data_IF_510211194155
#
_entry.id   IF_510211194155
#
_cell.length_a   1.000
_cell.length_b   1.000
_cell.length_c   1.000
_cell.angle_alpha   90.00
_cell.angle_beta   90.00
_cell.angle_gamma   90.00
#
_symmetry.space_group_name_H-M   'P 1'
#
loop_
_entity.id
_entity.type
_entity.pdbx_description
1 polymer ?
#
# COMPACT_ATOMS: atom_id res chain seq x y z
N UNK A 1 -23.74 -16.71 0.97
CA UNK A 1 -22.18 -16.62 1.31
C UNK A 1 -21.89 -14.65 1.69
N UNK A 2 -21.41 -14.48 2.76
CA UNK A 2 -20.53 -13.29 2.71
C UNK A 2 -19.45 -13.01 1.56
N UNK A 3 -19.25 -12.47 1.10
CA UNK A 3 -18.41 -12.84 0.27
C UNK A 3 -16.97 -12.33 1.23
N UNK A 4 -16.01 -12.62 0.26
CA UNK A 4 -14.61 -12.33 1.56
C UNK A 4 -13.51 -12.06 0.38
N UNK A 5 -13.86 -10.01 1.06
CA UNK A 5 -12.62 -8.91 0.16
C UNK A 5 -11.81 -10.18 0.24
N UNK A 6 -10.75 -10.44 -0.57
CA UNK A 6 -9.30 -10.53 -1.14
C UNK A 6 -8.37 -8.84 -1.15
N UNK A 7 -7.49 -9.08 -0.96
CA UNK A 7 -6.49 -8.54 -1.36
C UNK A 7 -5.40 -8.48 -1.52
N UNK A 8 -4.89 -7.94 -2.89
CA UNK A 8 -3.88 -8.64 -3.42
C UNK A 8 -3.23 -7.22 -3.52
N UNK A 9 -1.92 -7.80 -2.92
CA UNK A 9 -0.67 -6.56 -2.92
C UNK A 9 0.98 -6.76 -3.83
N UNK A 10 0.75 -5.92 -4.84
CA UNK A 10 1.82 -6.15 -5.44
C UNK A 10 3.25 -4.96 -4.80
N UNK A 11 4.27 -5.40 -4.25
CA UNK A 11 5.24 -4.50 -3.51
C UNK A 11 6.35 -4.52 -4.32
N UNK A 12 7.33 -3.77 -4.11
CA UNK A 12 8.52 -3.47 -4.78
C UNK A 12 9.79 -4.33 -3.83
N UNK A 13 9.87 -4.81 -2.60
CA UNK A 13 10.26 -5.72 -1.97
C UNK A 13 10.33 -7.27 -2.52
N UNK A 14 11.71 -7.60 -2.47
CA UNK A 14 12.30 -9.16 -2.60
C UNK A 14 11.68 -9.99 -2.65
N UNK A 15 11.59 -11.38 -2.42
CA UNK A 15 11.03 -12.61 -1.59
C UNK A 15 11.91 -12.69 -0.77
N UNK A 16 11.26 -13.07 0.72
CA UNK A 16 11.77 -13.06 1.82
C UNK A 16 11.60 -11.54 2.79
N UNK A 17 11.06 -11.83 4.07
CA UNK A 17 10.84 -10.83 5.19
C UNK A 17 11.52 -8.91 5.13
N UNK A 18 11.18 -8.40 3.73
CA UNK A 18 11.75 -6.94 3.89
C UNK A 18 11.13 -6.65 4.57
N UNK A 19 11.03 -5.17 5.27
CA UNK A 19 10.71 -4.19 5.64
C UNK A 19 9.05 -3.65 5.32
N UNK A 20 9.46 -3.70 3.88
CA UNK A 20 7.99 -3.32 3.21
C UNK A 20 6.85 -4.38 3.45
N UNK A 21 7.33 -6.08 3.16
CA UNK A 21 6.30 -6.85 3.63
C UNK A 21 5.78 -7.40 5.25
N UNK A 22 7.24 -7.09 6.15
CA UNK A 22 6.53 -6.91 7.65
C UNK A 22 5.14 -5.49 7.83
N UNK A 23 5.89 -4.48 6.99
CA UNK A 23 4.77 -3.45 7.19
C UNK A 23 3.46 -3.72 6.56
N UNK A 24 3.68 -3.98 5.31
CA UNK A 24 2.38 -3.99 4.50
C UNK A 24 1.18 -5.33 5.73
N UNK A 25 2.02 -6.70 6.11
CA UNK A 25 0.92 -7.54 6.53
C UNK A 25 0.83 -6.81 8.02
N UNK A 26 1.32 -6.34 8.79
CA UNK A 26 1.18 -5.40 9.77
C UNK A 26 0.03 -3.84 9.95
N UNK A 27 -0.06 -3.76 9.06
CA UNK A 27 -0.65 -3.16 8.20
C UNK A 27 -2.37 -3.28 8.32
N UNK A 28 -2.28 -4.10 6.83
CA UNK A 28 -3.29 -4.19 6.90
C UNK A 28 -4.33 -5.92 7.53
N UNK A 29 -3.18 -6.58 8.78
CA UNK A 29 -3.84 -7.06 9.92
C UNK A 29 -4.88 -6.17 10.59
N UNK A 30 -4.28 -4.93 10.95
CA UNK A 30 -4.48 -4.01 11.79
C UNK A 30 -6.38 -3.52 11.52
N UNK A 31 -5.67 -3.27 9.84
CA UNK A 31 -7.00 -2.42 9.17
C UNK A 31 -8.30 -3.48 9.31
N UNK A 32 -7.77 -4.68 9.11
CA UNK A 32 -8.89 -5.83 9.35
C UNK A 32 -9.87 -5.66 9.75
N UNK A 33 -11.35 -5.63 9.84
CA UNK A 33 -12.56 -5.40 10.58
C UNK A 33 -12.61 -6.84 11.56
N UNK A 34 -12.89 -6.77 12.68
CA UNK A 34 -12.80 -7.73 13.58
C UNK A 34 -13.24 -9.55 13.10
N UNK A 35 -14.74 -9.20 12.52
CA UNK A 35 -15.46 -10.29 11.80
C UNK A 35 -14.47 -10.49 10.90
N UNK A 36 -13.57 -10.55 9.94
CA UNK A 36 -12.71 -11.39 8.76
C UNK A 36 -11.64 -12.10 9.54
N UNK A 37 -11.43 -11.58 10.94
CA UNK A 37 -10.32 -12.82 11.86
C UNK A 37 -10.54 -14.03 12.03
N UNK A 38 -12.22 -14.01 12.56
CA UNK A 38 -12.48 -15.40 12.66
C UNK A 38 -12.96 -16.08 11.67
N UNK A 39 -12.71 -16.15 10.58
CA UNK A 39 -12.56 -16.81 9.34
C UNK A 39 -11.91 -17.47 8.73
N UNK A 40 -10.85 -17.64 9.71
CA UNK A 40 -9.14 -17.84 9.70
C UNK A 40 -8.49 -18.02 7.78
N UNK A 41 -9.20 -16.94 6.77
CA UNK A 41 -8.80 -16.98 5.70
C UNK A 41 -7.62 -16.21 5.37
N UNK A 42 -6.30 -16.11 4.71
CA UNK A 42 -5.60 -15.36 4.17
C UNK A 42 -6.42 -14.12 3.17
N UNK A 43 -6.54 -13.25 3.82
CA UNK A 43 -7.52 -12.15 2.96
C UNK A 43 -6.32 -11.00 2.18
N UNK A 44 -5.28 -11.35 2.54
CA UNK A 44 -4.02 -10.73 2.04
C UNK A 44 -3.17 -11.33 1.19
N UNK A 45 -3.08 -11.31 0.26
CA UNK A 45 -1.60 -11.77 -1.10
C UNK A 45 -0.86 -11.03 -1.31
N UNK A 46 0.64 -10.74 -0.76
CA UNK A 46 1.72 -10.19 -0.74
C UNK A 46 2.12 -10.67 -2.32
N UNK A 47 2.95 -9.64 -3.23
CA UNK A 47 3.58 -10.70 -4.38
C UNK A 47 4.42 -9.85 -4.35
N UNK A 48 5.38 -9.51 -4.01
CA UNK A 48 6.98 -9.38 -4.16
C UNK A 48 7.77 -9.44 -5.02
N UNK A 49 8.19 -8.47 -5.98
CA UNK A 49 8.33 -8.05 -7.47
C UNK A 49 9.51 -7.81 -7.08
N UNK A 50 10.49 -7.62 -6.51
CA UNK A 50 11.94 -7.11 -6.78
C UNK A 50 12.25 -6.02 -7.15
N UNK A 51 11.50 -4.90 -7.42
CA UNK A 51 11.56 -3.27 -7.93
C UNK A 51 10.27 -2.93 -9.07
N UNK A 52 10.25 -1.51 -9.06
CA UNK A 52 9.71 -0.80 -9.61
C UNK A 52 8.85 -1.26 -10.86
N UNK A 53 9.75 -1.59 -11.52
CA UNK A 53 10.02 -1.99 -13.05
C UNK A 53 9.35 -3.12 -13.15
N UNK A 54 9.65 -4.18 -12.27
CA UNK A 54 8.35 -5.23 -12.75
C UNK A 54 6.93 -4.97 -11.20
N UNK A 55 7.03 -4.18 -10.83
CA UNK A 55 5.06 -3.63 -10.42
C UNK A 55 4.76 -3.59 -11.30
N UNK A 56 5.26 -2.26 -12.29
CA UNK A 56 4.53 -1.44 -13.20
C UNK A 56 4.04 -2.52 -14.32
N UNK A 57 4.95 -3.16 -14.91
CA UNK A 57 4.66 -4.04 -15.59
C UNK A 57 3.39 -5.01 -15.54
N UNK A 58 3.70 -5.95 -14.25
CA UNK A 58 2.68 -7.17 -13.61
C UNK A 58 1.74 -6.28 -13.47
N UNK A 59 1.09 -5.17 -12.85
CA UNK A 59 0.22 -4.78 -12.27
C UNK A 59 -1.36 -4.92 -13.30
N UNK A 60 -1.36 -4.52 -14.58
CA UNK A 60 -2.33 -4.36 -15.60
C UNK A 60 -2.99 -5.90 -15.56
N UNK A 61 -1.97 -7.17 -15.48
CA UNK A 61 -2.59 -8.72 -15.78
C UNK A 61 -3.14 -8.41 -14.10
N UNK A 62 -2.43 -8.48 -12.78
CA UNK A 62 -2.84 -8.42 -11.64
C UNK A 62 -4.46 -7.82 -11.38
N UNK A 63 -4.44 -6.62 -12.21
CA UNK A 63 -5.75 -6.15 -12.36
C UNK A 63 -6.82 -6.71 -12.74
N UNK A 64 -6.89 -7.66 -13.99
CA UNK A 64 -7.48 -8.32 -14.54
C UNK A 64 -7.86 -9.61 -14.13
N UNK A 65 -6.76 -10.44 -13.44
CA UNK A 65 -7.14 -11.52 -12.58
C UNK A 65 -8.10 -10.69 -11.22
N UNK A 66 -7.77 -9.57 -10.54
CA UNK A 66 -8.69 -9.55 -9.33
C UNK A 66 -9.94 -8.89 -9.89
N UNK A 67 -10.32 -8.65 -11.34
CA UNK A 67 -11.85 -8.37 -11.44
C UNK A 67 -12.46 -9.53 -11.91
N UNK A 68 -11.20 -10.68 -12.45
CA UNK A 68 -12.17 -12.07 -12.98
C UNK A 68 -12.32 -12.72 -11.69
N UNK A 69 -11.66 -12.36 -10.15
CA UNK A 69 -12.19 -12.84 -9.24
C UNK A 69 -13.26 -12.66 -8.38
N UNK A 70 -13.63 -11.33 -9.15
CA UNK A 70 -15.05 -10.63 -8.25
C UNK A 70 -15.02 -9.74 -8.17
N UNK A 71 -15.86 -8.66 -7.60
CA UNK A 71 -16.24 -7.69 -6.93
C UNK A 71 -15.33 -7.28 -5.56
N UNK A 72 -15.53 -8.28 -4.41
CA UNK A 72 -14.66 -8.44 -3.57
C UNK A 72 -13.36 -8.57 -3.36
N UNK A 73 -12.61 -8.62 -4.12
CA UNK A 73 -10.96 -8.53 -4.59
C UNK A 73 -10.18 -7.08 -4.93
N UNK A 74 -9.36 -6.57 -4.26
CA UNK A 74 -9.19 -5.37 -4.61
C UNK A 74 -7.40 -5.59 -4.76
N UNK A 75 -6.97 -4.93 -5.55
CA UNK A 75 -5.65 -4.91 -6.35
C UNK A 75 -4.75 -3.63 -5.59
N UNK A 76 -3.75 -3.84 -4.83
CA UNK A 76 -3.24 -2.64 -4.07
C UNK A 76 -1.91 -2.89 -4.76
N UNK A 77 -1.53 -1.37 -5.31
CA UNK A 77 0.00 -1.52 -5.54
C UNK A 77 0.76 -0.45 -4.42
N UNK A 78 1.87 -1.03 -4.02
CA UNK A 78 3.32 -0.71 -2.88
C UNK A 78 4.19 -0.26 -3.66
N UNK A 79 4.55 0.81 -3.86
CA UNK A 79 5.92 1.63 -4.53
C UNK A 79 6.67 2.59 -3.90
N UNK A 80 7.26 2.87 -4.21
CA UNK A 80 8.64 3.91 -3.44
C UNK A 80 8.48 4.87 -5.19
N UNK A 81 8.77 6.19 -4.35
CA UNK A 81 8.45 7.85 -5.42
C UNK A 81 9.96 7.91 -5.18
N UNK A 82 10.59 7.24 -6.20
CA UNK A 82 12.39 7.86 -6.33
C UNK A 82 12.21 9.84 -6.65
N UNK A 83 13.24 9.70 -6.01
CA UNK A 83 13.89 11.19 -6.99
C UNK A 83 12.93 11.65 -8.31
N UNK A 84 12.79 10.71 -9.10
CA UNK A 84 12.59 10.98 -10.44
C UNK A 84 10.77 11.03 -10.83
N UNK A 85 10.51 11.28 -9.54
CA UNK A 85 8.80 10.97 -9.48
C UNK A 85 8.91 11.98 -8.26
N UNK A 86 8.11 13.29 -8.57
CA UNK A 86 7.57 14.48 -7.76
C UNK A 86 6.66 14.28 -6.70
N UNK A 87 5.89 13.59 -6.78
CA UNK A 87 4.87 12.99 -6.19
C UNK A 87 3.83 11.71 -6.78
N UNK A 88 2.51 11.24 -5.71
CA UNK A 88 2.32 10.03 -5.95
C UNK A 88 1.90 10.36 -7.50
N UNK A 89 0.70 11.33 -7.66
CA UNK A 89 0.11 11.52 -8.82
C UNK A 89 1.23 11.23 -10.37
N UNK A 90 1.87 11.65 -9.73
CA UNK A 90 3.06 11.26 -11.43
C UNK A 90 3.71 10.25 -11.45
N UNK A 91 4.35 8.72 -10.45
CA UNK A 91 4.04 7.71 -10.37
C UNK A 91 2.86 6.98 -10.61
N UNK A 92 1.78 7.31 -10.22
CA UNK A 92 0.20 6.73 -10.42
C UNK A 92 0.14 7.22 -12.34
N UNK A 93 0.49 8.27 -12.55
CA UNK A 93 0.65 8.36 -14.21
C UNK A 93 1.36 7.48 -15.21
N UNK A 94 2.46 7.28 -14.65
CA UNK A 94 3.26 5.97 -15.28
C UNK A 94 2.52 4.57 -15.23
N UNK A 95 1.80 3.78 -14.33
CA UNK A 95 1.34 3.08 -14.18
C UNK A 95 -0.08 3.43 -15.19
N UNK A 96 -0.76 4.28 -15.40
CA UNK A 96 -1.90 4.19 -16.31
C UNK A 96 -1.50 3.90 -17.39
N UNK A 97 -0.11 4.78 -17.87
CA UNK A 97 0.63 4.28 -19.34
C UNK A 97 0.72 3.37 -19.47
N UNK A 98 0.93 2.68 -18.72
CA UNK A 98 1.33 1.31 -18.87
C UNK A 98 -0.15 0.31 -19.20
N UNK A 99 -0.64 0.50 -18.21
CA UNK A 99 -2.08 -0.01 -18.19
C UNK A 99 -2.96 0.31 -19.34
N UNK A 100 -3.56 1.30 -19.71
CA UNK A 100 -4.19 1.50 -21.41
C UNK A 100 -3.09 0.78 -22.46
N UNK A 101 -1.74 1.26 -22.18
CA UNK A 101 -1.32 0.08 -23.30
C UNK A 101 -1.66 -1.41 -23.34
N UNK A 102 -1.82 -1.92 -22.10
CA UNK A 102 -2.44 -3.41 -22.28
C UNK A 102 -4.05 -3.45 -21.98
N UNK A 103 -4.65 -2.06 -22.60
CA UNK A 103 -6.29 -2.51 -22.32
C UNK A 103 -6.64 -1.66 -21.71
N UNK A 104 -6.01 -1.89 -20.55
CA UNK A 104 -6.82 -1.57 -19.11
C UNK A 104 -7.50 0.06 -19.35
N UNK A 105 -9.26 -0.05 -19.30
CA UNK A 105 -10.41 1.02 -18.80
C UNK A 105 -9.76 1.88 -17.64
N UNK A 106 -9.75 3.14 -17.89
CA UNK A 106 -9.62 4.32 -16.76
C UNK A 106 -10.64 3.81 -15.72
N UNK A 107 -11.88 3.27 -15.62
CA UNK A 107 -12.82 2.68 -14.71
C UNK A 107 -12.29 1.43 -13.95
N UNK A 108 -11.56 0.93 -14.44
CA UNK A 108 -10.89 -0.20 -14.23
C UNK A 108 -10.19 0.26 -13.33
N UNK A 109 -8.71 1.36 -13.78
CA UNK A 109 -7.84 1.56 -13.09
C UNK A 109 -7.91 2.34 -11.57
N UNK A 110 -8.64 2.98 -11.73
CA UNK A 110 -9.23 4.06 -10.55
C UNK A 110 -10.06 2.85 -9.48
N UNK A 111 -9.31 1.78 -9.73
CA UNK A 111 -10.31 0.25 -8.56
C UNK A 111 -9.17 -0.01 -7.80
N UNK A 112 -7.77 0.55 -8.32
CA UNK A 112 -6.71 0.59 -8.07
C UNK A 112 -6.13 1.29 -6.88
N UNK A 113 -6.27 0.65 -5.59
CA UNK A 113 -5.32 1.17 -4.24
C UNK A 113 -3.89 1.69 -4.58
N UNK A 114 -3.05 2.71 -4.68
CA UNK A 114 -2.29 2.43 -4.64
C UNK A 114 -1.59 3.90 -3.42
N UNK A 115 -0.46 3.63 -2.77
CA UNK A 115 0.33 3.55 -1.93
C UNK A 115 1.95 3.56 -2.27
N UNK A 116 2.36 5.11 -2.30
CA UNK A 116 3.14 5.15 -2.35
C UNK A 116 4.04 6.34 -1.37
N UNK A 117 5.54 5.05 -0.80
CA UNK A 117 6.29 5.95 0.17
C UNK A 117 7.26 6.74 -0.88
N UNK A 118 7.51 8.08 -0.30
CA UNK A 118 8.76 9.06 -0.86
C UNK A 118 9.91 8.41 -0.45
N UNK A 119 10.99 8.34 -1.44
CA UNK A 119 12.28 7.82 -0.89
C UNK A 119 12.19 6.01 -0.55
N UNK A 120 11.62 6.24 0.67
CA UNK A 120 11.59 4.39 1.74
C UNK A 120 10.63 4.96 2.46
N UNK A 121 10.06 3.64 3.09
CA UNK A 121 8.89 3.49 4.04
C UNK A 121 9.66 4.21 5.21
N UNK A 122 11.01 3.51 5.36
CA UNK A 122 12.17 3.99 6.64
C UNK A 122 11.31 5.41 7.25
N UNK A 123 11.52 6.38 6.12
CA UNK A 123 10.74 7.64 6.77
C UNK A 123 8.92 7.82 7.48
N UNK A 124 8.22 7.16 6.79
CA UNK A 124 7.29 6.91 7.64
C UNK A 124 7.14 5.89 8.99
N UNK A 125 7.93 4.90 9.21
CA UNK A 125 8.61 4.55 10.41
C UNK A 125 8.77 5.74 11.29
N UNK A 126 9.73 6.37 10.84
CA UNK A 126 10.49 7.30 11.54
C UNK A 126 9.16 8.39 12.03
N UNK A 127 8.70 8.93 11.41
CA UNK A 127 7.41 9.73 11.57
C UNK A 127 6.54 9.08 12.53
N UNK A 128 6.14 7.92 12.46
CA UNK A 128 5.00 7.23 13.09
C UNK A 128 5.69 6.91 14.47
N UNK A 129 6.99 6.53 14.56
CA UNK A 129 7.84 6.74 15.98
C UNK A 129 7.97 7.53 16.82
N UNK A 130 8.32 8.59 16.08
CA UNK A 130 8.83 10.08 17.07
C UNK A 130 8.31 11.39 16.29
N UNK A 131 7.07 11.08 15.39
CA UNK A 131 6.33 12.46 15.02
C UNK A 131 6.99 13.46 13.74
N UNK A 132 7.86 12.94 13.48
CA UNK A 132 8.73 14.13 12.96
C UNK A 132 9.74 13.22 11.78
N UNK A 133 9.93 13.85 9.91
CA UNK A 133 10.38 12.99 9.13
C UNK A 133 11.27 14.29 8.46
N UNK A 134 12.22 13.73 7.48
CA UNK A 134 12.81 14.35 6.56
C UNK A 134 12.58 13.72 5.14
N UNK A 135 11.37 13.51 4.50
CA UNK A 135 10.93 13.13 3.21
C UNK A 135 12.23 13.07 2.09
N UNK A 136 13.38 14.10 2.08
CA UNK A 136 13.95 14.73 1.48
C UNK A 136 16.04 13.92 1.65
N UNK A 137 15.94 13.03 2.86
CA UNK A 137 16.41 12.46 3.52
C UNK A 137 16.23 10.97 3.51
N UNK A 138 17.27 9.74 3.37
CA UNK A 138 16.88 8.62 3.89
C UNK A 138 16.81 8.39 4.65
N UNK A 139 15.40 8.16 4.99
CA UNK A 139 15.37 7.18 6.06
C UNK A 139 16.44 6.46 7.66
N UNK A 140 15.89 6.96 8.42
CA UNK A 140 17.43 5.37 9.19
C UNK A 140 16.81 4.13 9.24
N UNK A 141 17.92 3.54 9.37
CA UNK A 141 17.82 2.41 9.23
C UNK A 141 17.07 1.29 10.64
N UNK A 142 15.99 0.91 10.14
CA UNK A 142 14.98 -0.38 11.17
C UNK A 142 15.72 -1.45 11.05
N UNK A 143 15.77 -1.43 12.61
CA UNK A 143 16.67 -3.04 12.81
C UNK A 143 16.16 -3.73 13.32
N UNK A 144 14.91 -3.38 13.76
CA UNK A 144 13.66 -4.88 14.46
C UNK A 144 12.29 -4.91 14.02
N UNK A 145 12.20 -5.74 13.35
CA UNK A 145 10.96 -5.97 12.82
C UNK A 145 9.81 -5.90 13.58
N UNK A 146 9.82 -5.68 14.68
CA UNK A 146 8.72 -5.32 16.07
C UNK A 146 8.27 -3.79 15.58
N UNK A 147 9.72 -2.96 16.18
CA UNK A 147 9.66 -1.68 15.50
C UNK A 147 8.72 -0.93 14.01
N UNK A 148 8.88 -2.13 13.32
CA UNK A 148 8.01 -1.88 11.53
C UNK A 148 6.78 -2.14 11.92
N UNK A 149 6.05 -2.94 12.66
CA UNK A 149 4.93 -3.80 12.92
C UNK A 149 4.05 -2.82 13.96
N UNK A 150 5.04 -1.84 14.83
CA UNK A 150 3.99 -1.02 15.76
C UNK A 150 3.98 0.25 15.06
N UNK A 151 4.87 0.77 14.30
CA UNK A 151 4.90 1.70 13.30
C UNK A 151 3.20 1.47 12.54
N UNK A 152 3.35 0.33 11.48
CA UNK A 152 1.88 0.23 10.97
C UNK A 152 0.39 -0.19 11.34
N UNK A 153 0.55 -0.40 12.84
CA UNK A 153 -0.81 -0.61 13.81
C UNK A 153 -0.98 1.27 14.38
N UNK A 154 0.16 1.88 14.30
CA UNK A 154 -0.40 3.06 14.53
C UNK A 154 -0.79 3.92 13.27
N UNK A 155 -0.02 3.64 12.21
CA UNK A 155 -0.61 4.16 10.85
C UNK A 155 -2.46 3.39 10.72
N UNK A 156 -2.13 2.59 11.36
CA UNK A 156 -3.68 2.05 10.87
C UNK A 156 -4.82 2.58 11.75
N UNK A 157 -4.30 2.81 13.04
CA UNK A 157 -5.17 3.63 13.88
C UNK A 157 -5.71 4.87 13.16
N UNK A 158 -4.47 5.96 12.78
CA UNK A 158 -4.43 7.30 12.10
C UNK A 158 -5.65 7.02 10.94
N UNK A 159 -5.69 6.20 10.11
CA UNK A 159 -6.35 5.74 8.78
C UNK A 159 -7.65 5.55 9.21
N UNK A 160 -7.72 4.96 10.34
CA UNK A 160 -9.48 4.97 10.85
C UNK A 160 -9.85 5.62 11.46
N UNK A 161 -9.51 6.61 12.27
CA UNK A 161 -9.52 7.62 13.12
C UNK A 161 -10.18 9.24 12.16
N UNK A 162 -9.20 9.47 10.92
CA UNK A 162 -9.04 10.10 9.75
C UNK A 162 -9.21 11.52 10.35
N UNK A 163 -8.14 11.59 11.75
CA UNK A 163 -7.64 13.01 12.10
C UNK A 163 -6.25 13.18 11.36
N UNK A 164 -6.40 14.51 10.60
CA UNK A 164 -5.33 15.30 10.06
C UNK A 164 -4.29 15.46 11.28
N UNK A 165 -3.10 14.50 11.57
CA UNK A 165 -2.30 14.99 12.04
C UNK A 165 -1.39 15.84 11.58
N UNK A 166 -0.43 17.03 12.16
CA UNK A 166 0.30 17.96 12.36
C UNK A 166 1.52 17.54 11.22
N UNK A 167 1.83 17.87 10.27
CA UNK A 167 3.63 17.58 10.10
C UNK A 167 3.42 16.39 9.68
N UNK A 168 2.47 15.55 9.29
CA UNK A 168 2.59 14.31 8.40
C UNK A 168 2.89 14.16 7.13
N UNK A 169 4.14 13.31 6.55
CA UNK A 169 5.08 13.81 5.31
C UNK A 169 3.92 13.65 4.25
N UNK A 170 4.16 14.70 3.14
CA UNK A 170 3.24 14.52 1.68
C UNK A 170 3.28 13.26 1.22
N UNK A 171 3.76 12.18 1.37
CA UNK A 171 3.83 10.97 0.37
C UNK A 171 2.60 10.12 1.30
N UNK A 172 2.61 10.20 3.21
CA UNK A 172 1.82 9.65 3.41
C UNK A 172 0.65 10.37 3.14
N UNK A 173 0.56 11.71 3.56
CA UNK A 173 -0.79 12.29 3.47
C UNK A 173 -1.47 11.25 2.47
N UNK A 174 -0.89 11.89 1.21
CA UNK A 174 -1.29 11.27 -0.15
C UNK A 174 -1.64 10.02 -0.37
N UNK A 175 -0.88 8.74 0.50
CA UNK A 175 -1.44 7.21 0.17
C UNK A 175 -2.60 7.13 1.60
N UNK A 176 -2.62 7.75 2.81
CA UNK A 176 -3.66 7.86 3.38
C UNK A 176 -5.11 8.38 2.83
N UNK A 177 -5.28 9.03 1.83
CA UNK A 177 -6.25 9.50 0.98
C UNK A 177 -6.86 8.21 0.25
N UNK A 178 -6.11 7.16 -0.35
CA UNK A 178 -6.03 6.18 -1.01
C UNK A 178 -6.27 4.84 0.11
N UNK A 179 -5.68 4.77 1.12
CA UNK A 179 -6.51 3.51 2.37
C UNK A 179 -8.11 4.14 2.71
N UNK A 180 -8.10 5.14 2.94
CA UNK A 180 -10.02 5.65 3.11
C UNK A 180 -10.44 4.75 1.89
N UNK A 181 -10.40 4.40 0.96
CA UNK A 181 -11.32 4.02 0.32
C UNK A 181 -10.94 2.29 0.22
N UNK A 182 -10.09 1.81 0.60
CA UNK A 182 -9.79 0.47 1.13
C UNK A 182 -10.53 0.03 2.70
N UNK A 183 -10.66 1.04 3.51
CA UNK A 183 -10.87 1.02 4.51
C UNK A 183 -12.75 1.28 4.57
N UNK A 184 -13.04 1.91 3.90
CA UNK A 184 -14.54 1.78 3.58
C UNK A 184 -14.88 0.54 2.69
N UNK A 185 -14.56 -0.15 1.75
CA UNK A 185 -14.54 -1.66 1.07
C UNK A 185 -14.88 -2.96 2.35
N UNK A 186 -14.03 -2.54 3.03
CA UNK A 186 -14.09 -3.46 4.35
C UNK A 186 -14.95 -3.52 5.41
N UNK A 187 -15.42 -2.67 5.33
CA UNK A 187 -17.25 -2.19 6.33
C UNK A 187 -18.10 -3.13 5.59
#
# INVERSE_FOLDING_TARGET
MASRTQIVCLCEGGKGESIDEVFINALLKAIKPGWLRQQGSNIVRLVPCGGRKVVVEKMPAELQSCMDAGSDTTLMVWADCDDNCADGESLKARFWKEAKEKGITLEQFERVIFIFARDRIENWIEFLRIGNTDESKEGPRVKHNREVADAAKKLADLCKTGRPVDAMPPSLQWSCKNWRSLVERMK
#
